data_IF_526870291746
#
_entry.id   IF_526870291746
#
_cell.length_a   1.000
_cell.length_b   1.000
_cell.length_c   1.000
_cell.angle_alpha   90.00
_cell.angle_beta   90.00
_cell.angle_gamma   90.00
#
_symmetry.space_group_name_H-M   'P 1'
#
loop_
_entity.id
_entity.type
_entity.pdbx_description
1 polymer ?
#
# COMPACT_ATOMS: atom_id res chain seq x y z
N UNK A 1 -57.40 19.62 -9.22
CA UNK A 1 -56.52 20.13 -9.89
C UNK A 1 -55.59 21.13 -8.51
N UNK A 2 -56.27 21.72 -8.16
CA UNK A 2 -55.79 22.60 -6.90
C UNK A 2 -54.55 21.75 -6.02
N UNK A 3 -55.22 20.53 -5.43
CA UNK A 3 -54.60 19.75 -4.96
C UNK A 3 -53.47 18.79 -5.33
N UNK A 4 -53.39 18.58 -6.50
CA UNK A 4 -52.16 18.43 -7.96
C UNK A 4 -50.93 19.02 -7.58
N UNK A 5 -51.49 20.69 -7.43
CA UNK A 5 -50.55 21.84 -8.36
C UNK A 5 -49.97 21.50 -6.17
N UNK A 6 -50.70 21.86 -5.25
CA UNK A 6 -50.19 21.94 -3.62
C UNK A 6 -49.03 20.92 -3.64
N UNK A 7 -49.63 19.57 -3.82
CA UNK A 7 -48.19 18.33 -3.63
C UNK A 7 -46.89 18.71 -4.56
N UNK A 8 -47.01 19.03 -5.77
CA UNK A 8 -45.88 19.34 -6.63
C UNK A 8 -45.28 20.57 -5.80
N UNK A 9 -46.03 21.29 -5.39
CA UNK A 9 -44.66 22.60 -5.00
C UNK A 9 -44.32 22.47 -3.58
N UNK A 10 -45.23 21.61 -2.57
CA UNK A 10 -44.35 20.94 -1.37
C UNK A 10 -43.25 20.29 -1.91
N UNK A 11 -43.04 18.87 -2.96
CA UNK A 11 -42.41 18.25 -3.15
C UNK A 11 -41.21 19.48 -3.38
N UNK A 12 -41.63 20.53 -4.54
CA UNK A 12 -39.91 21.56 -4.85
C UNK A 12 -39.39 22.28 -3.77
N UNK A 13 -40.59 22.35 -2.93
CA UNK A 13 -39.61 23.05 -1.86
C UNK A 13 -39.15 22.10 -0.94
N UNK A 14 -39.81 21.38 -0.55
CA UNK A 14 -39.22 19.80 -0.05
C UNK A 14 -37.59 19.74 -0.41
N UNK A 15 -37.25 19.97 -1.70
CA UNK A 15 -36.16 19.46 -2.59
C UNK A 15 -35.32 20.38 -2.76
N UNK A 16 -35.70 21.61 -2.72
CA UNK A 16 -35.04 23.04 -2.50
C UNK A 16 -34.27 23.00 -0.99
N UNK A 17 -35.02 22.89 -0.06
CA UNK A 17 -34.77 23.02 1.29
C UNK A 17 -33.68 22.12 1.63
N UNK A 18 -33.73 20.48 0.73
CA UNK A 18 -32.86 19.51 1.18
C UNK A 18 -31.48 19.92 0.81
N UNK A 19 -31.84 20.56 -0.57
CA UNK A 19 -30.77 20.89 -1.57
C UNK A 19 -29.57 21.83 -0.60
N UNK A 20 -30.28 23.28 -0.11
CA UNK A 20 -29.93 24.54 0.38
C UNK A 20 -29.58 23.94 1.88
N UNK A 21 -29.77 22.64 2.41
CA UNK A 21 -29.56 22.17 3.84
C UNK A 21 -27.88 21.49 3.68
N UNK A 22 -28.32 20.61 2.72
CA UNK A 22 -27.02 20.26 2.07
C UNK A 22 -25.50 20.83 1.63
N UNK A 23 -25.82 21.98 1.16
CA UNK A 23 -25.08 22.49 0.59
C UNK A 23 -24.10 23.86 1.50
N UNK A 24 -25.31 24.19 2.65
CA UNK A 24 -25.25 24.67 3.75
C UNK A 24 -23.95 24.08 4.64
N UNK A 25 -24.71 22.08 4.88
CA UNK A 25 -23.33 21.74 5.69
C UNK A 25 -22.00 21.72 5.24
N UNK A 26 -22.22 20.88 3.58
CA UNK A 26 -21.06 21.07 2.90
C UNK A 26 -20.17 22.03 2.94
N UNK A 27 -20.60 23.59 2.95
CA UNK A 27 -19.63 25.09 3.32
C UNK A 27 -19.29 24.73 4.54
N UNK A 28 -19.39 24.36 5.48
CA UNK A 28 -19.32 24.69 6.92
C UNK A 28 -18.40 23.15 7.33
N UNK A 29 -18.38 22.23 6.71
CA UNK A 29 -17.42 20.64 6.62
C UNK A 29 -16.11 21.04 5.97
N UNK A 30 -16.30 21.63 4.83
CA UNK A 30 -15.35 22.03 3.69
C UNK A 30 -14.32 23.30 4.63
N UNK A 31 -14.94 24.26 5.00
CA UNK A 31 -14.53 25.84 5.00
C UNK A 31 -12.80 25.72 5.49
N UNK A 32 -12.68 24.89 6.97
CA UNK A 32 -11.12 24.74 7.56
C UNK A 32 -10.33 24.41 6.60
N UNK A 33 -10.42 23.03 5.82
CA UNK A 33 -9.89 22.58 5.01
C UNK A 33 -9.59 23.22 3.46
N UNK A 34 -10.12 24.28 3.55
CA UNK A 34 -10.26 24.67 1.65
C UNK A 34 -9.44 26.01 2.31
N UNK A 35 -9.77 26.68 3.51
CA UNK A 35 -9.33 27.86 3.84
C UNK A 35 -7.44 27.47 4.14
N UNK A 36 -7.34 26.02 4.56
CA UNK A 36 -6.05 25.70 5.13
C UNK A 36 -5.06 25.93 3.40
N UNK A 37 -5.58 25.23 2.57
CA UNK A 37 -5.40 24.76 0.94
C UNK A 37 -5.14 26.20 0.68
N UNK A 38 -5.93 27.18 0.80
CA UNK A 38 -5.79 28.30 0.22
C UNK A 38 -4.79 29.45 1.14
N UNK A 39 -4.16 29.00 2.21
CA UNK A 39 -3.92 29.78 2.69
C UNK A 39 -2.04 28.69 2.41
N UNK A 40 -1.52 28.08 2.04
CA UNK A 40 -0.57 27.42 1.51
C UNK A 40 -0.27 27.73 0.32
N UNK A 41 -1.37 27.89 -0.67
CA UNK A 41 -1.13 27.77 -2.22
C UNK A 41 0.03 28.78 -2.59
N UNK A 42 0.85 28.73 -3.68
CA UNK A 42 1.50 28.91 -4.50
C UNK A 42 0.51 29.58 -5.81
N UNK A 43 0.25 30.78 -5.53
CA UNK A 43 -0.60 31.63 -6.19
C UNK A 43 -0.01 32.24 -7.97
N UNK A 44 1.17 31.22 -8.29
CA UNK A 44 1.68 31.60 -9.31
C UNK A 44 0.67 31.05 -10.34
N UNK A 45 0.66 32.00 -11.81
CA UNK A 45 -0.67 31.22 -12.99
C UNK A 45 -0.10 29.92 -13.39
N UNK A 46 1.43 29.71 -13.03
CA UNK A 46 1.95 28.15 -13.54
C UNK A 46 1.32 27.21 -12.78
N UNK A 47 1.17 27.38 -11.86
CA UNK A 47 0.49 26.19 -10.46
C UNK A 47 -1.02 26.54 -10.57
N UNK A 48 -1.70 27.46 -11.31
CA UNK A 48 -3.59 27.63 -11.21
C UNK A 48 -3.89 25.92 -10.98
N UNK A 49 -3.62 25.18 -12.24
CA UNK A 49 -4.42 24.13 -12.22
C UNK A 49 -3.92 23.12 -10.93
N UNK A 50 -2.73 23.36 -9.99
CA UNK A 50 -2.50 22.46 -9.15
C UNK A 50 -3.20 23.07 -7.71
N UNK A 51 -3.59 24.22 -8.20
CA UNK A 51 -4.43 25.00 -7.03
C UNK A 51 -6.27 24.24 -7.22
N UNK A 52 -6.44 24.03 -8.28
CA UNK A 52 -7.69 23.96 -8.72
C UNK A 52 -8.06 22.47 -8.19
N UNK A 53 -7.04 21.62 -8.50
CA UNK A 53 -6.74 19.87 -7.81
C UNK A 53 -6.51 19.55 -6.62
N UNK A 54 -5.58 20.73 -6.21
CA UNK A 54 -6.31 20.49 -3.95
C UNK A 54 -7.25 20.80 -3.74
N UNK A 55 -7.85 22.06 -4.41
CA UNK A 55 -9.39 22.08 -3.71
C UNK A 55 -10.63 21.09 -4.32
N UNK A 56 -10.35 20.69 -5.01
CA UNK A 56 -11.06 19.58 -5.36
C UNK A 56 -10.99 18.39 -4.88
N UNK A 57 -9.60 17.75 -4.63
CA UNK A 57 -9.51 17.09 -3.45
C UNK A 57 -9.82 17.16 -1.98
N UNK A 58 -10.06 18.49 -1.86
CA UNK A 58 -10.45 18.86 -0.39
C UNK A 58 -11.96 18.75 -0.67
N UNK A 59 -12.37 19.18 -1.12
CA UNK A 59 -13.76 19.70 -1.06
C UNK A 59 -14.76 17.97 -1.47
N UNK A 60 -13.80 16.93 -2.20
CA UNK A 60 -14.48 15.38 -2.33
C UNK A 60 -14.49 14.98 -1.04
N UNK A 61 -12.79 14.85 -0.21
CA UNK A 61 -12.56 14.42 0.83
C UNK A 61 -13.62 14.83 2.14
N UNK A 62 -14.12 16.10 2.15
CA UNK A 62 -14.78 16.97 3.16
C UNK A 62 -16.78 16.96 3.04
N UNK A 63 -16.68 15.79 1.77
CA UNK A 63 -18.00 16.35 1.93
C UNK A 63 -19.08 15.48 3.20
N UNK A 64 -19.90 16.28 3.10
CA UNK A 64 -20.69 16.44 4.21
C UNK A 64 -21.64 14.88 4.27
N UNK A 65 -21.29 14.32 5.74
CA UNK A 65 -21.98 12.41 5.71
C UNK A 65 -21.12 11.72 4.10
N UNK A 66 -19.78 11.89 4.02
CA UNK A 66 -19.56 11.22 2.58
C UNK A 66 -19.17 9.86 2.44
N UNK A 67 -19.45 8.98 3.75
CA UNK A 67 -19.09 7.67 3.91
C UNK A 67 -20.67 7.11 4.14
N UNK A 68 -22.30 7.93 4.50
CA UNK A 68 -22.91 7.51 4.51
C UNK A 68 -23.27 7.24 3.18
N UNK A 69 -23.26 8.29 2.39
CA UNK A 69 -23.51 8.00 0.72
C UNK A 69 -23.11 7.21 0.09
N UNK A 70 -21.74 6.74 0.51
CA UNK A 70 -20.45 5.93 0.27
C UNK A 70 -20.96 4.00 1.15
N UNK A 71 -21.54 4.12 1.99
CA UNK A 71 -22.57 2.82 2.30
C UNK A 71 -23.75 3.00 1.41
N UNK A 72 -24.52 3.99 1.37
CA UNK A 72 -25.98 3.69 0.90
C UNK A 72 -25.84 3.44 -0.61
N UNK A 73 -25.10 3.55 -1.59
CA UNK A 73 -24.93 3.55 -2.75
C UNK A 73 -24.32 2.40 -2.92
N UNK A 74 -23.33 1.80 -2.04
CA UNK A 74 -22.76 0.01 -2.23
C UNK A 74 -23.54 -0.92 -1.56
N UNK A 75 -24.74 -0.48 -0.97
CA UNK A 75 -25.61 -1.16 -0.49
C UNK A 75 -26.64 -1.51 -1.82
N UNK A 76 -27.07 -0.42 -2.52
CA UNK A 76 -28.12 -0.12 -3.66
C UNK A 76 -27.39 -0.99 -4.41
N UNK A 77 -25.95 -0.94 -4.84
CA UNK A 77 -25.10 -1.93 -6.09
C UNK A 77 -25.36 -3.38 -5.55
N UNK A 78 -25.15 -3.99 -4.07
CA UNK A 78 -25.52 -5.03 -3.45
C UNK A 78 -26.55 -5.60 -3.54
N UNK A 79 -27.70 -4.90 -3.61
CA UNK A 79 -28.94 -4.79 -4.18
C UNK A 79 -29.33 -5.48 -5.49
N UNK A 80 -28.70 -5.09 -6.52
CA UNK A 80 -28.81 -5.20 -7.73
C UNK A 80 -27.56 -6.49 -8.25
N UNK A 81 -27.13 -6.82 -7.15
CA UNK A 81 -26.37 -8.13 -7.22
C UNK A 81 -24.88 -7.75 -8.40
N UNK A 82 -24.57 -6.06 -8.25
CA UNK A 82 -23.66 -5.88 -9.17
C UNK A 82 -22.41 -6.50 -8.82
N UNK A 83 -21.43 -6.87 -9.89
CA UNK A 83 -20.12 -7.00 -9.32
C UNK A 83 -18.90 -6.31 -9.31
N UNK A 84 -19.18 -4.94 -9.79
CA UNK A 84 -18.60 -3.80 -9.92
C UNK A 84 -18.98 -2.45 -9.47
N UNK A 85 -18.29 -1.46 -9.03
CA UNK A 85 -18.21 -0.10 -8.46
C UNK A 85 -17.01 0.94 -9.29
N UNK A 86 -17.66 1.87 -9.23
CA UNK A 86 -16.71 2.97 -9.93
C UNK A 86 -16.23 2.57 -11.75
N UNK A 87 -17.20 2.43 -12.40
CA UNK A 87 -17.21 2.03 -13.40
C UNK A 87 -15.60 1.24 -13.64
N UNK A 88 -15.73 0.00 -13.28
CA UNK A 88 -15.31 -0.69 -12.98
C UNK A 88 -13.73 -0.77 -12.00
N UNK A 89 -13.31 0.37 -11.62
CA UNK A 89 -12.30 0.54 -11.06
C UNK A 89 -11.96 -0.43 -9.59
N UNK A 90 -13.34 -0.89 -9.04
CA UNK A 90 -13.67 -2.08 -7.88
C UNK A 90 -14.64 -2.91 -8.47
N UNK A 91 -13.97 -4.43 -8.42
CA UNK A 91 -14.84 -5.20 -9.05
C UNK A 91 -14.44 -6.48 -7.61
N UNK A 92 -15.68 -6.98 -7.80
CA UNK A 92 -15.63 -8.41 -6.70
C UNK A 92 -15.29 -10.07 -7.91
N UNK A 93 -14.61 -10.71 -7.43
CA UNK A 93 -14.27 -12.23 -7.87
C UNK A 93 -15.29 -12.91 -7.03
N UNK A 94 -15.26 -14.28 -7.63
CA UNK A 94 -16.50 -15.27 -7.48
C UNK A 94 -16.32 -15.86 -6.24
N UNK A 95 -15.50 -15.16 -5.12
CA UNK A 95 -15.45 -15.57 -4.02
C UNK A 95 -16.16 -14.25 -3.32
N UNK A 96 -15.73 -13.00 -3.81
CA UNK A 96 -17.02 -11.93 -3.43
C UNK A 96 -15.88 -10.80 -2.57
N UNK A 97 -14.05 -11.21 -2.83
CA UNK A 97 -12.98 -10.20 -2.53
C UNK A 97 -13.21 -9.20 -3.79
N UNK A 98 -12.60 -8.19 -2.86
CA UNK A 98 -12.44 -6.83 -4.47
C UNK A 98 -11.32 -6.67 -4.73
N UNK A 99 -11.10 -6.58 -5.58
CA UNK A 99 -9.76 -5.77 -6.72
C UNK A 99 -9.73 -5.07 -7.35
N UNK A 100 -8.60 -4.16 -7.39
CA UNK A 100 -8.80 -3.44 -8.51
C UNK A 100 -8.06 -3.79 -9.95
N UNK A 101 -9.21 -3.34 -11.20
CA UNK A 101 -8.91 -3.66 -12.12
C UNK A 101 -9.33 -2.50 -13.01
N UNK A 102 -8.87 -2.42 -14.22
CA UNK A 102 -9.16 -1.79 -15.53
C UNK A 102 -9.06 -2.21 -17.00
N UNK A 103 -9.97 -2.01 -17.61
CA UNK A 103 -9.91 -2.23 -19.36
C UNK A 103 -8.68 -1.89 -19.97
N UNK A 104 -7.67 -3.21 -20.17
CA UNK A 104 -6.02 -3.36 -20.56
C UNK A 104 -6.92 -4.12 -22.25
N UNK A 105 -6.21 -4.00 -22.85
CA UNK A 105 -5.74 -5.16 -24.25
C UNK A 105 -4.80 -6.57 -24.19
N UNK A 106 -3.99 -5.83 -23.41
CA UNK A 106 -2.74 -7.08 -23.18
C UNK A 106 -1.91 -6.31 -22.04
N UNK A 107 -0.71 -7.04 -21.66
CA UNK A 107 0.45 -6.70 -20.98
C UNK A 107 0.94 -5.22 -21.58
N UNK A 108 1.18 -4.36 -20.23
CA UNK A 108 1.82 -3.46 -20.60
C UNK A 108 3.74 -3.19 -20.68
N UNK A 109 4.11 -2.72 -21.73
CA UNK A 109 5.74 -3.34 -22.26
C UNK A 109 6.23 -2.40 -21.15
N UNK A 110 7.10 -3.07 -20.17
CA UNK A 110 7.97 -2.42 -18.63
C UNK A 110 9.23 -2.36 -19.01
N UNK A 111 9.71 -2.56 -20.57
CA UNK A 111 11.20 -2.60 -20.48
C UNK A 111 11.71 -1.43 -20.08
N UNK A 112 11.10 0.07 -20.31
CA UNK A 112 12.19 1.28 -19.88
C UNK A 112 12.22 0.94 -18.19
N UNK A 113 11.18 0.22 -17.52
CA UNK A 113 11.21 0.66 -16.09
C UNK A 113 12.55 -0.95 -15.10
N UNK A 114 12.58 -1.86 -16.49
CA UNK A 114 13.32 -2.84 -16.06
C UNK A 114 15.04 -2.33 -16.25
N UNK A 115 14.68 -1.80 -17.42
CA UNK A 115 16.82 -1.14 -17.68
C UNK A 115 16.97 0.35 -16.81
N UNK A 116 15.69 0.67 -15.97
CA UNK A 116 16.19 1.65 -14.80
C UNK A 116 16.77 0.70 -13.28
N UNK A 117 16.21 -0.18 -13.22
CA UNK A 117 16.69 -1.53 -12.43
C UNK A 117 17.83 -1.55 -12.67
N UNK A 118 18.06 -2.50 -13.85
CA UNK A 118 19.73 -2.77 -14.33
C UNK A 118 20.66 -1.67 -14.28
N UNK A 119 20.26 -0.69 -14.39
CA UNK A 119 21.20 1.05 -14.19
C UNK A 119 21.55 0.76 -12.81
N UNK A 120 20.42 0.89 -11.77
CA UNK A 120 20.82 0.95 -10.53
C UNK A 120 21.93 -0.21 -10.18
N UNK A 121 21.45 -0.96 -10.83
CA UNK A 121 22.46 -2.50 -10.21
C UNK A 121 24.04 -2.30 -10.74
N UNK A 122 24.30 -1.17 -12.03
CA UNK A 122 25.31 -1.13 -12.32
C UNK A 122 26.00 -0.18 -11.54
N UNK A 123 24.97 0.90 -11.20
CA UNK A 123 25.79 1.89 -9.80
C UNK A 123 26.42 1.86 -9.00
N UNK A 124 25.81 0.34 -8.30
CA UNK A 124 25.85 0.18 -7.12
C UNK A 124 27.00 -0.43 -6.88
N UNK A 125 27.88 -1.00 -7.96
CA UNK A 125 29.30 -1.56 -7.94
C UNK A 125 29.08 -2.84 -7.31
N UNK A 126 30.00 -3.67 -7.14
CA UNK A 126 30.29 -5.16 -7.39
C UNK A 126 30.15 -5.46 -5.49
N UNK A 127 30.41 -4.65 -4.66
CA UNK A 127 30.30 -5.05 -3.68
C UNK A 127 28.99 -5.00 -3.00
N UNK A 128 28.09 -4.07 -3.75
CA UNK A 128 26.61 -4.18 -3.24
C UNK A 128 25.77 -5.29 -3.77
N UNK A 129 25.05 -6.32 -3.66
CA UNK A 129 24.56 -7.26 -4.48
C UNK A 129 22.76 -6.55 -4.75
N UNK A 130 21.93 -6.45 -5.64
CA UNK A 130 21.05 -6.20 -6.19
C UNK A 130 20.01 -7.30 -6.41
N UNK A 131 18.77 -7.52 -5.95
CA UNK A 131 18.02 -8.52 -6.10
C UNK A 131 16.54 -7.14 -6.38
N UNK A 132 16.03 -8.30 -7.36
CA UNK A 132 14.64 -7.42 -7.40
C UNK A 132 13.36 -8.53 -6.88
N UNK A 133 12.51 -7.89 -5.97
CA UNK A 133 11.83 -9.13 -4.99
C UNK A 133 10.07 -8.26 -5.88
N UNK A 134 9.32 -9.15 -6.27
CA UNK A 134 7.90 -9.72 -6.70
C UNK A 134 6.94 -9.87 -6.21
N UNK A 135 6.57 -8.83 -5.67
CA UNK A 135 5.54 -9.15 -4.09
C UNK A 135 4.27 -9.46 -5.46
N UNK A 136 3.12 -10.40 -4.24
CA UNK A 136 1.74 -10.89 -5.38
C UNK A 136 1.07 -9.66 -5.92
N UNK A 137 0.70 -9.54 -6.50
CA UNK A 137 -1.04 -8.82 -6.67
C UNK A 137 -1.85 -10.00 -6.24
N UNK A 138 -3.04 -9.15 -5.82
CA UNK A 138 -4.13 -9.82 -5.03
C UNK A 138 -4.93 -11.08 -6.16
N UNK A 139 -4.89 -10.62 -7.43
CA UNK A 139 -4.79 -11.84 -8.48
C UNK A 139 -3.89 -12.58 -8.05
N UNK A 140 -4.38 -13.83 -8.06
CA UNK A 140 -3.99 -15.10 -7.57
C UNK A 140 -4.12 -16.05 -8.67
N UNK A 141 -3.21 -16.54 -9.84
CA UNK A 141 -3.30 -17.37 -10.45
C UNK A 141 -3.12 -18.91 -10.12
N UNK A 142 -4.50 -19.45 -10.30
CA UNK A 142 -4.84 -20.94 -10.36
C UNK A 142 -6.06 -20.91 -8.85
N UNK A 143 -5.83 -19.51 -8.79
CA UNK A 143 -7.28 -19.47 -7.67
C UNK A 143 -8.36 -18.38 -8.32
N UNK A 144 -7.69 -17.17 -8.26
CA UNK A 144 -8.86 -15.86 -8.23
C UNK A 144 -9.52 -15.99 -9.61
N UNK A 145 -10.74 -16.31 -10.14
CA UNK A 145 -11.78 -15.79 -11.03
C UNK A 145 -12.71 -14.47 -10.59
N UNK A 146 -12.75 -14.51 -12.16
CA UNK A 146 -13.66 -13.23 -12.01
C UNK A 146 -15.01 -13.64 -13.10
N UNK A 147 -16.49 -13.11 -12.11
CA UNK A 147 -17.50 -13.14 -13.19
C UNK A 147 -17.62 -12.79 -14.37
N UNK A 148 -18.09 -13.49 -15.86
CA UNK A 148 -17.87 -12.91 -16.61
C UNK A 148 -18.97 -11.53 -16.80
N UNK A 149 -17.80 -10.65 -17.96
CA UNK A 149 -17.89 -9.24 -18.40
C UNK A 149 -17.04 -8.41 -17.51
N UNK A 150 -16.08 -8.61 -16.45
CA UNK A 150 -15.11 -7.86 -15.48
C UNK A 150 -13.84 -7.71 -16.78
N UNK A 151 -13.32 -6.69 -16.41
CA UNK A 151 -12.44 -6.51 -17.17
C UNK A 151 -10.69 -6.91 -16.39
N UNK A 152 -9.54 -7.56 -17.37
CA UNK A 152 -8.78 -8.17 -16.89
C UNK A 152 -7.63 -6.84 -17.11
N UNK A 153 -6.77 -6.98 -16.17
CA UNK A 153 -5.77 -5.80 -16.43
C UNK A 153 -4.29 -5.96 -16.56
N UNK A 154 -4.06 -7.51 -16.72
CA UNK A 154 -3.10 -8.23 -17.26
C UNK A 154 -1.39 -8.10 -16.10
N UNK A 155 -2.06 -7.79 -15.49
CA UNK A 155 -0.99 -7.58 -14.38
C UNK A 155 0.20 -8.44 -14.12
N UNK A 156 -0.23 -9.92 -14.30
CA UNK A 156 0.26 -10.93 -13.74
C UNK A 156 1.62 -11.04 -15.02
N UNK A 157 1.08 -11.08 -16.42
CA UNK A 157 1.72 -11.34 -17.74
C UNK A 157 2.61 -9.68 -17.53
N UNK A 158 2.16 -8.85 -17.49
CA UNK A 158 3.19 -7.59 -17.34
C UNK A 158 4.26 -7.75 -16.49
N UNK A 159 3.95 -8.30 -14.84
CA UNK A 159 5.15 -8.70 -13.92
C UNK A 159 6.22 -9.75 -14.50
N UNK A 160 5.59 -10.86 -15.61
CA UNK A 160 6.40 -12.19 -16.31
C UNK A 160 7.51 -11.31 -17.08
N UNK A 161 6.74 -10.39 -18.27
CA UNK A 161 7.42 -9.72 -19.18
C UNK A 161 8.73 -8.80 -18.35
N UNK A 162 8.37 -8.07 -17.15
CA UNK A 162 9.10 -7.28 -16.63
C UNK A 162 10.11 -8.41 -15.89
N UNK A 163 9.61 -9.52 -15.51
CA UNK A 163 11.12 -10.28 -14.83
C UNK A 163 12.05 -10.54 -15.69
N UNK A 164 11.32 -11.27 -16.70
CA UNK A 164 12.10 -11.75 -17.78
C UNK A 164 12.96 -10.61 -18.51
N UNK A 165 13.19 -9.40 -18.54
CA UNK A 165 14.00 -8.46 -19.07
C UNK A 165 14.78 -8.23 -17.67
N UNK A 166 14.41 -8.51 -16.70
CA UNK A 166 15.64 -8.19 -15.45
C UNK A 166 16.44 -9.68 -15.39
N UNK A 167 16.09 -10.73 -15.62
CA UNK A 167 16.96 -12.02 -15.84
C UNK A 167 17.77 -11.84 -17.05
N UNK A 168 17.64 -11.25 -18.08
CA UNK A 168 18.13 -11.17 -19.37
C UNK A 168 19.37 -10.04 -19.09
N UNK A 169 19.06 -9.58 -18.34
CA UNK A 169 19.80 -8.18 -17.87
C UNK A 169 21.11 -8.52 -16.30
N UNK A 170 20.63 -9.81 -16.22
CA UNK A 170 21.50 -10.52 -15.25
C UNK A 170 21.01 -9.80 -13.83
N UNK A 171 20.35 -9.33 -13.29
CA UNK A 171 19.55 -8.72 -12.24
C UNK A 171 18.77 -10.19 -11.58
N UNK A 172 19.20 -10.51 -10.20
CA UNK A 172 18.94 -11.46 -9.21
C UNK A 172 17.20 -10.94 -8.97
N UNK A 173 16.38 -12.51 -9.10
CA UNK A 173 15.00 -12.19 -8.84
C UNK A 173 14.51 -12.79 -7.79
N UNK A 174 13.80 -12.53 -6.89
CA UNK A 174 12.54 -13.44 -5.84
C UNK A 174 11.87 -13.04 -6.45
N UNK A 175 10.47 -13.99 -7.03
CA UNK A 175 9.49 -13.79 -7.28
C UNK A 175 8.46 -14.64 -6.40
N UNK A 176 7.54 -13.94 -5.27
CA UNK A 176 6.90 -14.30 -4.25
C UNK A 176 5.37 -14.74 -4.53
N UNK A 177 5.13 -14.34 -5.81
CA UNK A 177 4.10 -15.02 -6.61
C UNK A 177 4.15 -16.43 -6.55
N UNK A 178 5.43 -17.19 -6.84
CA UNK A 178 5.55 -18.59 -6.61
C UNK A 178 5.26 -18.86 -5.49
N UNK A 179 4.89 -20.18 -5.32
CA UNK A 179 4.82 -20.91 -4.08
C UNK A 179 3.75 -20.18 -3.15
N UNK A 180 3.01 -19.12 -3.75
CA UNK A 180 1.97 -18.03 -2.81
C UNK A 180 0.97 -19.53 -1.96
N UNK A 181 0.23 -20.19 -3.11
CA UNK A 181 -0.68 -21.41 -2.87
C UNK A 181 -0.04 -22.35 -2.15
N UNK A 182 1.12 -22.78 -1.91
CA UNK A 182 1.73 -23.72 -1.42
C UNK A 182 2.03 -23.54 0.07
N UNK A 183 2.23 -21.67 0.35
CA UNK A 183 2.23 -21.34 1.69
C UNK A 183 1.90 -21.98 2.19
N UNK A 184 0.79 -23.35 3.07
CA UNK A 184 0.48 -23.46 3.66
C UNK A 184 -0.78 -22.64 4.59
N UNK A 185 -0.82 -21.30 3.80
CA UNK A 185 -1.96 -20.59 3.83
C UNK A 185 -3.47 -21.00 3.29
N UNK A 186 -4.58 -20.73 3.90
CA UNK A 186 -5.88 -21.09 2.67
C UNK A 186 -5.61 -20.09 2.03
N UNK A 187 -5.94 -20.21 0.63
CA UNK A 187 -5.49 -19.33 -0.38
C UNK A 187 -7.33 -18.15 0.06
N UNK A 188 -8.14 -18.46 0.43
CA UNK A 188 -8.79 -17.21 0.86
C UNK A 188 -8.17 -16.27 2.01
N UNK A 189 -7.54 -16.91 2.81
CA UNK A 189 -6.56 -15.77 3.36
C UNK A 189 -5.44 -15.52 3.54
N UNK A 190 -5.10 -15.37 2.11
CA UNK A 190 -3.98 -14.96 1.49
C UNK A 190 -3.92 -13.12 1.63
N UNK A 191 -4.82 -12.54 1.25
CA UNK A 191 -5.17 -11.59 0.95
C UNK A 191 -6.43 -10.66 2.01
N UNK A 192 -6.71 -9.64 2.30
CA UNK A 192 -8.00 -8.73 2.47
C UNK A 192 -8.88 -9.39 1.70
N UNK A 193 -10.23 -8.68 2.59
CA UNK A 193 -11.25 -8.93 1.27
C UNK A 193 -11.21 -7.66 0.79
N UNK A 194 -11.40 -6.43 1.52
CA UNK A 194 -11.96 -4.91 1.46
C UNK A 194 -10.42 -4.11 1.42
N UNK A 195 -9.40 -5.00 1.27
CA UNK A 195 -8.14 -4.31 0.72
C UNK A 195 -7.23 -4.87 -0.43
N UNK A 196 -6.37 -4.17 -1.11
CA UNK A 196 -5.57 -4.38 -1.88
C UNK A 196 -4.15 -5.50 -1.57
N UNK A 197 -3.74 -5.31 -0.02
CA UNK A 197 -2.60 -6.07 0.90
C UNK A 197 -3.00 -7.46 0.84
N UNK A 198 -1.97 -7.83 1.29
CA UNK A 198 -1.63 -9.31 1.57
C UNK A 198 -2.13 -9.15 3.24
N UNK A 199 -3.14 -10.33 3.93
CA UNK A 199 -2.76 -10.49 4.75
C UNK A 199 -1.53 -10.39 5.87
N UNK A 200 -0.87 -9.93 7.10
CA UNK A 200 0.08 -10.35 7.86
C UNK A 200 0.86 -11.53 7.98
N UNK A 201 -0.01 -12.44 7.79
CA UNK A 201 0.69 -13.93 7.82
C UNK A 201 1.14 -14.61 6.64
N UNK A 202 0.48 -14.05 5.25
CA UNK A 202 0.64 -13.93 3.98
C UNK A 202 2.48 -13.24 4.13
N UNK A 203 2.73 -11.97 4.66
CA UNK A 203 3.80 -11.44 4.95
C UNK A 203 4.79 -11.92 5.45
N UNK A 204 4.67 -12.29 6.72
CA UNK A 204 5.39 -13.45 7.31
C UNK A 204 5.80 -14.97 6.96
N UNK A 205 5.04 -15.09 5.90
CA UNK A 205 5.74 -16.45 4.72
C UNK A 205 6.87 -16.03 3.80
N UNK A 206 6.52 -14.61 3.02
CA UNK A 206 6.96 -13.60 2.49
C UNK A 206 8.20 -13.43 3.08
N UNK A 207 8.55 -12.68 4.34
CA UNK A 207 10.00 -12.87 4.89
C UNK A 207 10.53 -13.97 5.13
N UNK A 208 10.02 -15.49 5.36
CA UNK A 208 10.73 -16.85 5.58
C UNK A 208 11.42 -16.88 3.95
N UNK A 209 10.65 -16.84 2.71
CA UNK A 209 11.11 -16.64 1.32
C UNK A 209 12.10 -15.97 1.14
N UNK A 210 12.40 -14.76 1.66
CA UNK A 210 13.17 -13.52 1.48
C UNK A 210 14.82 -14.00 2.32
N UNK A 211 14.33 -14.90 3.50
CA UNK A 211 15.61 -15.18 4.40
C UNK A 211 15.96 -16.39 3.74
N UNK A 212 15.64 -17.60 3.07
CA UNK A 212 15.89 -18.52 2.67
C UNK A 212 16.39 -18.08 1.02
N UNK A 213 16.38 -16.86 0.59
CA UNK A 213 17.03 -16.46 -0.94
C UNK A 213 18.37 -16.00 -0.71
N UNK A 214 18.52 -14.83 0.65
CA UNK A 214 19.42 -14.47 0.96
C UNK A 214 20.60 -15.65 1.82
N UNK A 215 19.93 -16.42 2.01
CA UNK A 215 20.91 -17.69 3.03
C UNK A 215 21.57 -18.42 1.15
N UNK A 216 20.68 -18.35 0.51
CA UNK A 216 21.35 -19.12 -0.93
C UNK A 216 22.83 -17.72 -1.47
N UNK A 217 22.79 -16.51 -1.78
CA UNK A 217 23.54 -15.79 -1.47
C UNK A 217 24.31 -15.26 -1.09
N UNK A 218 24.55 -15.31 0.12
CA UNK A 218 25.52 -15.15 1.19
C UNK A 218 26.12 -16.25 1.36
N UNK A 219 25.63 -17.40 1.27
CA UNK A 219 26.42 -18.57 1.60
C UNK A 219 26.20 -19.01 3.28
N UNK A 220 25.92 -18.26 4.15
CA UNK A 220 25.82 -17.92 5.73
C UNK A 220 24.11 -18.00 6.09
N UNK A 221 24.14 -19.41 6.71
CA UNK A 221 22.05 -19.01 6.97
C UNK A 221 21.91 -17.16 8.10
N UNK A 222 21.15 -17.14 7.88
CA UNK A 222 20.49 -15.66 8.77
C UNK A 222 19.62 -16.51 10.00
N UNK A 223 19.28 -17.19 9.65
CA UNK A 223 17.94 -18.24 10.81
C UNK A 223 18.88 -19.65 10.74
N UNK A 224 19.30 -20.23 11.08
CA UNK A 224 20.44 -21.65 10.84
C UNK A 224 18.96 -22.35 11.75
N UNK A 225 18.60 -22.27 12.70
CA UNK A 225 17.70 -22.88 13.52
C UNK A 225 15.94 -22.48 13.57
N UNK A 226 15.75 -21.67 12.18
CA UNK A 226 14.49 -21.77 11.58
C UNK A 226 13.67 -20.81 13.22
N UNK A 227 14.47 -20.09 13.67
CA UNK A 227 13.59 -19.20 15.34
C UNK A 227 13.18 -18.10 14.61
N UNK A 228 13.45 -17.34 13.43
CA UNK A 228 12.90 -15.75 13.84
C UNK A 228 11.84 -16.22 12.79
N UNK A 229 12.09 -17.51 11.73
CA UNK A 229 10.84 -17.47 10.69
C UNK A 229 9.61 -18.29 11.09
N UNK A 230 9.68 -19.12 12.62
CA UNK A 230 8.91 -20.07 13.02
C UNK A 230 7.45 -18.69 13.73
N UNK A 231 6.45 -18.73 13.12
CA UNK A 231 5.49 -18.28 13.83
C UNK A 231 4.90 -18.26 14.59
N UNK A 232 5.16 -19.63 15.56
CA UNK A 232 5.32 -19.89 17.10
C UNK A 232 6.16 -19.22 18.01
N UNK A 233 7.16 -18.47 17.66
CA UNK A 233 7.40 -17.65 18.46
C UNK A 233 7.01 -16.20 18.24
N UNK A 234 6.23 -16.19 17.65
CA UNK A 234 5.53 -14.69 17.47
C UNK A 234 4.02 -14.47 18.42
N UNK A 235 3.73 -13.64 18.92
CA UNK A 235 2.26 -13.10 19.05
C UNK A 235 1.48 -12.61 18.29
N UNK A 236 0.04 -14.01 18.07
CA UNK A 236 -0.96 -13.41 17.19
C UNK A 236 -1.69 -12.45 18.17
N UNK A 237 -2.50 -11.33 17.66
CA UNK A 237 -3.25 -11.27 18.25
C UNK A 237 -4.57 -10.54 17.23
N UNK A 238 -5.54 -11.07 16.97
CA UNK A 238 -6.70 -11.33 16.74
C UNK A 238 -7.76 -9.66 16.72
N UNK A 239 -7.92 -9.22 15.93
CA UNK A 239 -9.03 -8.35 15.93
C UNK A 239 -10.19 -8.58 14.74
N UNK A 240 -11.02 -9.15 14.84
CA UNK A 240 -12.31 -10.03 14.55
C UNK A 240 -13.16 -8.60 14.15
N UNK A 241 -13.82 -8.41 12.62
CA UNK A 241 -14.30 -7.66 12.20
C UNK A 241 -13.96 -6.14 12.43
N UNK A 242 -12.79 -5.81 11.68
CA UNK A 242 -11.97 -4.58 12.27
C UNK A 242 -11.67 -4.12 11.29
N UNK A 243 -11.36 -4.54 10.14
CA UNK A 243 -10.36 -3.84 8.84
C UNK A 243 -11.69 -3.53 7.88
N UNK A 244 -11.25 -2.39 7.30
CA UNK A 244 -11.95 -2.05 6.36
C UNK A 244 -11.47 -0.96 5.18
N UNK A 245 -10.24 -1.98 4.35
CA UNK A 245 -9.18 -1.56 3.58
C UNK A 245 -9.53 -0.91 2.70
N UNK A 246 -8.31 -0.36 1.55
CA UNK A 246 -8.44 0.84 0.53
C UNK A 246 -9.84 0.63 -0.56
N UNK A 247 -10.49 -0.59 -1.01
CA UNK A 247 -11.20 -1.03 -1.73
C UNK A 247 -12.62 -1.06 -0.84
N UNK A 248 -12.55 -1.24 -0.11
CA UNK A 248 -13.90 -0.85 0.66
C UNK A 248 -14.22 0.29 1.64
N UNK A 249 -13.13 1.20 1.69
CA UNK A 249 -13.67 2.54 1.90
C UNK A 249 -14.24 3.54 0.50
N UNK A 250 -14.42 2.34 -0.58
CA UNK A 250 -14.65 3.22 -1.97
C UNK A 250 -16.41 2.43 -1.91
N UNK A 251 -16.37 1.70 -1.67
CA UNK A 251 -17.74 0.87 -2.05
C UNK A 251 -18.53 0.89 -0.75
N UNK A 252 -18.36 0.79 0.34
CA UNK A 252 -18.51 1.05 1.25
C UNK A 252 -18.69 -0.37 2.10
N UNK A 253 -19.17 -0.74 3.87
CA UNK A 253 -19.11 -1.88 4.45
C UNK A 253 -20.35 -2.46 4.05
N UNK A 254 -21.32 -2.58 3.59
CA UNK A 254 -22.44 -3.09 3.21
C UNK A 254 -22.27 -3.99 1.92
N UNK A 255 -21.38 -3.07 1.09
CA UNK A 255 -21.11 -3.83 -0.08
C UNK A 255 -19.73 -4.79 0.30
N UNK A 256 -18.74 -4.20 0.86
CA UNK A 256 -17.28 -5.04 0.79
C UNK A 256 -17.50 -5.89 1.83
N UNK A 257 -17.89 -5.79 2.96
CA UNK A 257 -17.87 -6.76 4.00
C UNK A 257 -16.26 -5.64 5.00
N UNK A 258 -16.18 -6.64 6.13
CA UNK A 258 -15.30 -6.26 6.70
C UNK A 258 -14.03 -7.67 6.69
N UNK A 259 -12.86 -7.20 7.38
CA UNK A 259 -11.88 -8.21 7.39
C UNK A 259 -11.43 -8.37 8.88
N UNK A 260 -10.99 -9.31 9.17
CA UNK A 260 -10.03 -9.43 10.47
C UNK A 260 -8.97 -9.36 10.21
N UNK A 261 -8.18 -8.47 11.08
CA UNK A 261 -6.85 -7.83 11.48
C UNK A 261 -6.19 -8.76 12.15
N UNK A 262 -5.01 -9.23 12.12
CA UNK A 262 -3.72 -10.04 12.98
C UNK A 262 -2.84 -8.95 13.24
N UNK A 263 -2.45 -8.23 14.61
CA UNK A 263 -1.39 -7.99 15.03
C UNK A 263 -0.22 -9.50 15.47
N UNK A 264 0.47 -9.17 14.45
CA UNK A 264 2.04 -9.64 14.71
C UNK A 264 3.10 -9.47 15.04
N UNK A 265 3.87 -10.23 16.24
CA UNK A 265 4.81 -9.20 16.74
C UNK A 265 5.61 -10.27 18.05
N UNK A 266 7.56 -9.94 17.56
CA UNK A 266 8.02 -11.79 18.17
C UNK A 266 7.35 -11.75 20.24
N UNK A 267 7.53 -12.92 20.79
CA UNK A 267 7.58 -13.43 21.80
C UNK A 267 9.20 -12.97 22.51
N UNK A 268 10.05 -12.60 21.47
CA UNK A 268 11.11 -12.65 22.23
C UNK A 268 11.47 -11.31 22.48
N UNK A 269 12.99 -11.11 23.08
CA UNK A 269 13.49 -9.91 23.36
C UNK A 269 13.87 -9.39 21.88
N UNK A 270 13.73 -8.02 21.57
CA UNK A 270 14.09 -7.28 20.53
C UNK A 270 14.82 -5.93 21.19
N UNK A 271 15.67 -5.23 20.53
CA UNK A 271 16.35 -3.85 20.81
C UNK A 271 16.71 -3.38 19.90
N UNK A 272 15.39 -2.36 19.53
CA UNK A 272 15.72 -1.51 18.17
C UNK A 272 16.06 -0.06 18.51
N UNK A 273 16.74 0.96 16.95
CA UNK A 273 16.37 2.10 16.77
C UNK A 273 15.37 1.94 15.68
N UNK A 274 14.73 2.76 15.96
CA UNK A 274 13.85 3.28 14.67
C UNK A 274 13.51 4.27 14.09
N UNK A 275 14.00 5.00 13.37
CA UNK A 275 14.22 6.54 12.71
C UNK A 275 13.12 6.47 11.23
N UNK A 276 12.15 7.31 11.26
CA UNK A 276 11.84 7.55 10.32
C UNK A 276 11.45 9.11 9.64
N UNK A 277 11.61 9.36 8.58
CA UNK A 277 10.90 11.26 8.04
C UNK A 277 10.35 11.35 6.18
N UNK A 278 9.44 11.91 6.78
CA UNK A 278 8.32 12.10 5.55
C UNK A 278 8.20 13.91 5.24
N UNK A 279 8.78 14.25 4.29
CA UNK A 279 8.62 15.70 4.34
C UNK A 279 9.08 16.35 5.46
N UNK A 280 8.69 17.14 6.30
CA UNK A 280 9.17 18.15 7.70
C UNK A 280 9.32 17.05 8.76
N UNK A 281 8.22 15.89 8.58
CA UNK A 281 8.02 15.14 9.89
C UNK A 281 9.16 13.97 10.16
N UNK A 282 9.58 14.13 10.98
CA UNK A 282 10.94 13.06 11.78
C UNK A 282 10.79 12.55 13.23
N UNK A 283 10.81 11.71 13.44
CA UNK A 283 11.11 10.94 14.47
C UNK A 283 12.12 9.98 14.96
N UNK A 284 12.27 9.57 15.75
CA UNK A 284 13.69 8.36 16.35
C UNK A 284 12.66 7.60 17.41
N UNK A 285 12.36 6.23 17.39
CA UNK A 285 11.91 5.46 18.47
C UNK A 285 12.88 5.08 18.93
N UNK A 286 12.57 4.11 20.09
CA UNK A 286 13.92 3.02 20.74
C UNK A 286 13.10 2.04 21.51
N UNK A 287 13.22 0.99 21.27
CA UNK A 287 12.14 -0.06 22.23
C UNK A 287 12.14 -1.67 21.85
N UNK A 288 11.36 -2.47 22.10
CA UNK A 288 11.58 -3.64 21.45
C UNK A 288 10.81 -3.33 20.34
N UNK A 289 10.35 -4.59 19.55
CA UNK A 289 9.79 -4.61 17.90
C UNK A 289 8.62 -4.30 18.03
N UNK A 290 7.96 -4.50 19.38
CA UNK A 290 6.12 -3.77 19.61
C UNK A 290 6.17 -2.13 19.87
N UNK A 291 7.65 -1.88 21.00
CA UNK A 291 7.26 -0.30 21.03
C UNK A 291 7.93 0.78 19.96
N UNK A 292 8.94 0.16 19.09
CA UNK A 292 9.58 1.25 18.19
C UNK A 292 9.41 0.95 16.52
N UNK A 293 8.57 -0.48 16.76
CA UNK A 293 8.38 -0.85 14.99
C UNK A 293 7.03 -0.51 14.87
N UNK A 294 5.94 -0.66 15.90
CA UNK A 294 4.36 -0.24 15.88
C UNK A 294 4.05 0.70 16.11
N UNK A 295 2.78 0.77 15.55
CA UNK A 295 1.61 2.10 16.21
C UNK A 295 0.40 1.22 16.38
N UNK A 296 -0.06 1.67 17.50
CA UNK A 296 -1.07 1.36 17.69
C UNK A 296 -2.38 2.45 17.75
N UNK A 297 -1.93 3.40 17.24
CA UNK A 297 -2.48 4.64 16.64
C UNK A 297 -4.15 3.75 15.92
N UNK A 298 -4.13 3.48 14.82
CA UNK A 298 -4.63 2.77 13.98
C UNK A 298 -5.97 1.83 14.19
N UNK A 299 -5.39 0.93 15.63
CA UNK A 299 -6.02 -0.09 16.06
C UNK A 299 -6.70 0.65 17.84
N UNK A 300 -6.79 1.57 17.86
CA UNK A 300 -7.24 2.22 19.21
C UNK A 300 -8.38 3.16 18.79
N UNK A 301 -8.98 3.15 17.76
CA UNK A 301 -9.75 4.39 16.98
C UNK A 301 -10.84 4.13 17.97
N UNK A 302 -12.00 5.33 18.77
CA UNK A 302 -12.85 5.42 19.52
C UNK A 302 -13.99 5.03 18.80
N UNK A 303 -15.02 4.52 19.28
CA UNK A 303 -16.44 4.50 18.94
C UNK A 303 -17.24 3.51 18.45
N UNK A 304 -15.85 2.33 17.41
CA UNK A 304 -16.61 1.66 16.33
C UNK A 304 -15.77 0.38 16.21
N UNK A 305 -16.64 -0.54 15.90
CA UNK A 305 -15.76 -1.99 16.07
C UNK A 305 -14.56 -1.66 14.46
N UNK A 306 -15.09 -0.53 13.63
CA UNK A 306 -14.23 -0.06 12.33
C UNK A 306 -14.00 1.25 12.35
N UNK A 307 -13.09 1.98 12.10
CA UNK A 307 -13.50 3.60 11.36
C UNK A 307 -13.07 3.40 9.90
N UNK A 308 -13.96 3.78 8.86
CA UNK A 308 -13.40 4.21 7.76
C UNK A 308 -12.26 4.60 7.31
N UNK A 309 -11.80 6.00 8.43
CA UNK A 309 -10.58 6.76 7.82
C UNK A 309 -9.16 6.15 8.43
N UNK A 310 -9.25 5.12 9.24
CA UNK A 310 -7.85 4.47 9.49
C UNK A 310 -7.53 3.04 8.88
N UNK A 311 -6.40 3.18 8.39
CA UNK A 311 -5.51 2.34 7.48
C UNK A 311 -5.03 1.34 8.98
N UNK A 312 -5.78 0.09 9.04
CA UNK A 312 -4.90 -1.08 10.33
C UNK A 312 -3.84 -1.34 9.19
N UNK A 313 -3.60 -1.36 7.98
CA UNK A 313 -2.02 -1.26 7.59
C UNK A 313 -1.07 -0.82 7.83
N UNK A 314 -1.33 0.23 8.49
CA UNK A 314 -0.57 1.16 8.63
C UNK A 314 0.12 1.42 9.93
N UNK A 315 -0.03 0.20 10.59
CA UNK A 315 0.65 -0.62 12.13
C UNK A 315 1.83 -0.86 12.12
N UNK A 316 2.28 -1.35 11.08
CA UNK A 316 3.64 -1.67 10.83
C UNK A 316 4.44 -0.42 9.82
N UNK A 317 5.75 0.03 10.51
CA UNK A 317 6.94 0.71 10.50
C UNK A 317 5.99 2.23 10.59
N UNK A 318 4.74 2.58 10.87
CA UNK A 318 4.26 3.67 10.98
C UNK A 318 3.77 3.95 9.39
N UNK A 319 3.43 2.72 8.88
CA UNK A 319 3.05 2.95 7.28
C UNK A 319 4.18 3.32 5.84
N UNK A 320 3.89 4.36 4.83
CA UNK A 320 4.47 4.39 4.45
C UNK A 320 5.69 5.99 4.49
N UNK A 321 6.82 6.08 5.05
CA UNK A 321 7.43 7.11 5.16
C UNK A 321 8.30 7.23 4.09
N UNK A 322 8.80 8.36 3.52
CA UNK A 322 9.83 8.76 2.70
C UNK A 322 11.17 8.07 2.69
N UNK A 323 11.83 8.03 4.05
CA UNK A 323 12.89 7.37 4.09
C UNK A 323 12.62 6.64 5.88
N UNK A 324 13.34 5.73 5.90
CA UNK A 324 13.26 5.10 7.31
C UNK A 324 14.24 4.22 7.50
N UNK A 325 14.92 4.01 8.45
CA UNK A 325 16.33 3.12 9.02
C UNK A 325 15.58 2.33 10.45
N UNK A 326 15.62 1.55 10.17
CA UNK A 326 16.19 0.46 11.79
C UNK A 326 17.12 -0.22 11.97
N UNK A 327 17.55 0.05 13.33
CA UNK A 327 18.70 -0.40 13.38
C UNK A 327 18.22 -1.52 14.41
N UNK A 328 18.98 -2.90 14.04
CA UNK A 328 18.95 -4.08 15.57
C UNK A 328 19.98 -4.57 16.30
N UNK A 329 20.13 -3.29 17.72
CA UNK A 329 20.85 -3.46 18.21
C UNK A 329 21.50 -5.19 18.81
N UNK A 330 20.69 -6.21 18.44
CA UNK A 330 21.04 -7.46 19.13
C UNK A 330 21.75 -8.07 18.40
N UNK A 331 21.79 -7.92 16.72
CA UNK A 331 22.46 -7.98 15.50
C UNK A 331 23.35 -7.28 14.92
N UNK A 332 24.45 -6.42 16.03
CA UNK A 332 25.06 -5.34 15.29
C UNK A 332 26.29 -5.41 14.02
N UNK A 333 26.22 -6.83 13.84
CA UNK A 333 27.24 -7.46 13.06
C UNK A 333 26.31 -8.18 11.71
N UNK A 334 24.91 -8.35 11.37
CA UNK A 334 24.18 -8.59 10.93
C UNK A 334 24.19 -7.75 9.49
N UNK A 335 23.52 -8.36 8.58
CA UNK A 335 23.78 -7.68 7.01
C UNK A 335 23.17 -5.99 6.68
N UNK A 336 23.35 -5.28 6.28
CA UNK A 336 23.03 -4.08 6.16
C UNK A 336 21.98 -4.02 4.87
N UNK A 337 21.08 -3.68 4.84
CA UNK A 337 19.97 -3.90 3.63
C UNK A 337 19.27 -2.66 3.53
N UNK A 338 18.73 -2.55 2.41
CA UNK A 338 18.15 -0.89 1.67
C UNK A 338 16.84 -1.45 0.90
N UNK A 339 15.38 -1.42 0.89
CA UNK A 339 14.34 -1.48 0.20
C UNK A 339 14.18 -0.18 -0.61
N UNK A 340 13.94 -0.61 -1.75
CA UNK A 340 13.26 0.84 -2.87
C UNK A 340 11.69 0.03 -2.69
N UNK A 341 10.41 0.51 -2.30
CA UNK A 341 9.59 -0.41 -1.93
C UNK A 341 8.24 0.24 -2.41
N UNK A 342 6.95 -0.45 -2.60
CA UNK A 342 5.78 -0.03 -2.32
C UNK A 342 5.24 -0.36 -0.94
N UNK A 343 3.53 -0.39 -0.76
CA UNK A 343 3.11 -0.57 0.61
C UNK A 343 2.76 -2.18 1.09
N UNK A 344 3.09 -3.18 -0.07
CA UNK A 344 3.32 -4.05 0.43
C UNK A 344 4.21 -5.30 0.96
N UNK A 345 5.65 -4.65 0.88
CA UNK A 345 6.95 -4.75 1.30
C UNK A 345 6.97 -4.11 3.19
N UNK A 346 5.91 -3.44 3.30
CA UNK A 346 6.86 -2.98 4.98
C UNK A 346 6.27 -4.01 5.78
N UNK A 347 4.91 -4.77 5.88
CA UNK A 347 5.31 -5.86 7.51
C UNK A 347 6.17 -6.61 7.27
N UNK A 348 6.81 -7.50 5.71
CA UNK A 348 7.34 -7.98 5.69
C UNK A 348 9.27 -8.03 6.24
N UNK A 349 9.56 -6.36 5.63
CA UNK A 349 10.49 -5.70 5.99
C UNK A 349 10.64 -5.94 7.13
N UNK A 350 9.14 -5.41 8.19
CA UNK A 350 9.68 -5.27 9.49
C UNK A 350 10.05 -6.78 10.03
N UNK A 351 9.41 -7.91 9.90
CA UNK A 351 10.08 -9.24 10.37
C UNK A 351 11.51 -9.63 9.86
N UNK A 352 11.94 -8.93 9.07
CA UNK A 352 13.63 -9.16 8.16
C UNK A 352 14.26 -8.55 9.01
N UNK A 353 13.90 -7.43 9.83
CA UNK A 353 14.73 -6.34 10.85
C UNK A 353 15.72 -7.39 11.82
N UNK A 354 14.48 -8.51 12.02
CA UNK A 354 15.00 -9.45 12.97
C UNK A 354 16.12 -10.53 12.70
N UNK A 355 16.88 -10.57 11.48
CA UNK A 355 17.49 -11.40 11.52
C UNK A 355 19.04 -10.13 10.62
N UNK A 356 18.57 -9.10 10.25
CA UNK A 356 19.53 -8.38 10.00
C UNK A 356 20.07 -7.02 11.26
N UNK A 357 20.95 -5.96 10.54
CA UNK A 357 21.49 -5.57 11.48
C UNK A 357 20.88 -3.98 11.38
N UNK A 358 21.09 -3.82 10.15
CA UNK A 358 20.03 -2.71 9.67
C UNK A 358 19.03 -2.48 8.27
N UNK A 359 18.01 -2.24 8.57
CA UNK A 359 17.38 -1.99 7.38
C UNK A 359 17.04 -0.59 6.78
N UNK A 360 17.17 0.11 5.94
CA UNK A 360 16.94 1.05 5.11
C UNK A 360 15.48 0.88 4.08
N UNK A 361 14.57 1.45 4.09
CA UNK A 361 13.43 1.52 3.37
C UNK A 361 13.63 3.00 2.76
N UNK A 362 13.01 3.18 1.49
CA UNK A 362 12.77 4.44 0.55
C UNK A 362 11.53 3.54 -0.42
N UNK A 363 10.23 4.48 -0.04
CA UNK A 363 9.22 4.93 -0.56
C UNK A 363 9.39 6.07 -1.48
N UNK A 364 9.90 5.78 -2.94
CA UNK A 364 9.77 6.30 -3.91
C UNK A 364 8.69 7.64 -3.96
N UNK A 365 7.67 7.52 -4.00
CA UNK A 365 6.46 8.36 -3.96
C UNK A 365 6.93 9.98 -3.09
N UNK A 366 7.13 9.40 -1.89
CA UNK A 366 7.33 10.60 -0.82
C UNK A 366 8.92 10.68 -0.48
N UNK A 367 9.97 10.10 -0.96
CA UNK A 367 11.44 10.09 -1.01
C UNK A 367 11.84 11.42 -1.80
N UNK A 368 12.20 12.51 -1.69
CA UNK A 368 12.73 13.69 -2.05
C UNK A 368 14.24 13.72 -2.42
N UNK A 369 15.07 13.29 -2.30
CA UNK A 369 16.53 12.48 -2.54
C UNK A 369 17.08 11.98 -3.59
N UNK A 370 18.33 12.06 -3.95
CA UNK A 370 18.56 10.93 -4.76
C UNK A 370 18.27 9.10 -4.24
N UNK A 371 17.96 8.58 -4.50
CA UNK A 371 18.13 7.25 -4.28
C UNK A 371 19.54 6.44 -4.42
N UNK A 372 19.78 6.33 -5.87
CA UNK A 372 21.01 5.97 -6.44
C UNK A 372 22.13 6.97 -4.93
N UNK A 373 22.31 7.88 -4.97
CA UNK A 373 23.14 8.76 -4.71
C UNK A 373 23.25 8.33 -2.78
N UNK A 374 21.68 8.15 -2.41
CA UNK A 374 21.97 7.60 -0.72
C UNK A 374 23.02 6.28 -0.82
N UNK A 375 22.42 5.11 -1.71
CA UNK A 375 22.86 4.17 -1.26
C UNK A 375 24.18 4.06 -2.19
N UNK A 376 25.19 4.70 -2.71
CA UNK A 376 26.20 4.66 -3.15
C UNK A 376 26.73 5.59 -1.23
N UNK A 377 26.25 6.27 -0.54
CA UNK A 377 26.88 6.76 0.18
C UNK A 377 26.83 5.57 1.39
N UNK A 378 25.59 5.29 1.43
CA UNK A 378 25.60 4.03 2.95
C UNK A 378 26.28 2.86 2.47
N UNK A 379 26.91 2.39 3.50
CA UNK A 379 27.39 1.13 3.53
C UNK A 379 26.26 0.30 3.59
N UNK A 380 25.96 -0.82 2.38
CA UNK A 380 25.24 -1.45 2.24
C UNK A 380 25.58 -2.89 2.08
N UNK A 381 25.44 -3.89 2.49
CA UNK A 381 25.42 -5.19 1.40
C UNK A 381 24.25 -5.83 0.42
N UNK A 382 23.67 -5.19 0.69
CA UNK A 382 22.24 -5.70 -0.64
C UNK A 382 21.00 -3.99 -0.26
N UNK A 383 21.17 -4.31 -1.66
CA UNK A 383 19.69 -3.39 -2.13
C UNK A 383 18.49 -4.29 -2.66
N UNK A 384 17.11 -4.13 -2.11
CA UNK A 384 16.01 -4.66 -2.94
C UNK A 384 15.26 -3.63 -3.94
N UNK A 385 14.60 -3.86 -4.35
CA UNK A 385 13.41 -2.96 -5.26
C UNK A 385 12.27 -4.18 -5.27
N UNK A 386 11.64 -3.66 -4.06
CA UNK A 386 9.80 -4.48 -4.03
C UNK A 386 9.16 -3.14 -4.33
N UNK A 387 8.23 -3.71 -5.77
CA UNK A 387 7.11 -3.17 -5.93
C UNK A 387 6.46 -4.22 -6.86
N UNK A 388 5.24 -4.19 -6.51
CA UNK A 388 4.61 -5.67 -7.19
C UNK A 388 4.04 -4.91 -8.23
N UNK A 389 3.01 -6.04 -9.00
CA UNK A 389 2.67 -5.71 -10.23
C UNK A 389 2.09 -4.45 -10.41
N UNK A 390 0.78 -4.14 -9.81
CA UNK A 390 0.11 -2.98 -10.37
C UNK A 390 0.66 -1.66 -10.12
N UNK A 391 1.59 -1.60 -9.49
CA UNK A 391 2.53 0.13 -9.22
C UNK A 391 4.35 -0.70 -10.11
N UNK A 392 4.06 -1.33 -11.34
CA UNK A 392 5.41 -1.12 -12.20
C UNK A 392 4.70 0.39 -13.05
N UNK A 393 4.96 1.32 -12.64
CA UNK A 393 4.73 2.54 -13.39
C UNK A 393 5.72 3.36 -13.20
N UNK A 394 5.75 4.54 -13.99
CA UNK A 394 7.00 5.54 -13.32
C UNK A 394 7.36 6.13 -12.32
N UNK A 395 6.37 6.37 -11.23
CA UNK A 395 6.33 6.80 -9.92
C UNK A 395 7.06 5.81 -9.35
N UNK A 396 6.99 5.22 -9.28
CA UNK A 396 7.83 4.02 -8.29
C UNK A 396 9.51 3.55 -8.81
N UNK A 397 9.75 4.13 -9.84
CA UNK A 397 10.86 4.06 -10.80
C UNK A 397 11.63 5.41 -11.09
N UNK A 398 12.21 6.31 -10.05
CA UNK A 398 12.42 7.37 -10.37
C UNK A 398 13.96 8.14 -10.77
N UNK A 399 14.79 6.40 -10.47
CA UNK A 399 16.12 6.21 -10.65
C UNK A 399 16.25 6.36 -12.39
N UNK A 400 17.49 6.56 -12.68
CA UNK A 400 17.73 6.45 -14.10
C UNK A 400 17.07 7.67 -15.26
N UNK A 401 16.61 8.58 -14.64
CA UNK A 401 16.43 9.79 -15.20
C UNK A 401 17.05 10.85 -14.90
N UNK A 402 17.69 11.78 -15.87
CA UNK A 402 18.33 12.69 -15.38
C UNK A 402 17.45 13.72 -15.07
N UNK A 403 17.55 14.28 -13.99
CA UNK A 403 16.62 14.74 -13.05
C UNK A 403 16.10 15.88 -13.75
N UNK A 404 14.52 15.80 -14.01
CA UNK A 404 13.78 16.48 -14.64
C UNK A 404 12.59 16.70 -12.80
N UNK A 405 13.31 17.47 -12.46
CA UNK A 405 12.39 18.85 -11.36
C UNK A 405 11.13 18.83 -11.55
N UNK A 406 9.93 18.03 -10.97
CA UNK A 406 8.98 18.15 -10.60
C UNK A 406 8.38 17.55 -9.42
N UNK A 407 7.56 18.56 -9.12
CA UNK A 407 7.03 18.01 -8.08
C UNK A 407 5.67 17.03 -7.97
N UNK A 408 5.32 16.20 -7.45
CA UNK A 408 4.24 15.02 -7.62
C UNK A 408 3.11 15.36 -7.91
N UNK A 409 2.71 15.73 -9.14
CA UNK A 409 1.12 15.98 -9.09
C UNK A 409 0.31 14.38 -9.41
N UNK A 410 -0.02 14.24 -8.26
CA UNK A 410 -0.71 12.61 -8.04
C UNK A 410 -2.32 13.43 -8.71
N UNK A 411 -2.59 12.92 -10.23
CA UNK A 411 -3.26 12.60 -10.99
C UNK A 411 -4.08 11.23 -10.80
N UNK A 412 -4.88 11.05 -10.14
CA UNK A 412 -5.97 10.02 -9.96
C UNK A 412 -6.91 10.09 -8.60
#
# INVERSE_FOLDING_TARGET
MHNFFAKKRMTAFLFILALATFSILNMIHSFEPLKKTLASADYRFSNAKGIINELDADINEHVFEKFGFVEAYGYLQSLMWKNEENNFEVVKDTEGKLHYTYFATGPTDTKELSDRVAELGAQLGSKTKLTYVMTPDKYVRGYTTFPEGIPYNYNNETADGFLDHLKQSGIDTLDLREGLLESGIPAKDLFFTTDHHWKIKTSFWAFGQLVQHLDGLYLKPLDPEHYFTDMNNYNVIPYKDFFIGSQGRKTGKLYAGDDDFDLIYPKFKTNYSFYFKTGETEATLNGRFEDALLTTYPLNVKGAAYDLTADKYFTYLYGNQGIVHVTNKDNPNGLKVMFIKDSLAVPMISFLSTVVSDVYLIDPRYYTGDIIDFAKKTDLDHVFVSISPQDLVDEFFPYGKNNVEGPFTSSK
#
